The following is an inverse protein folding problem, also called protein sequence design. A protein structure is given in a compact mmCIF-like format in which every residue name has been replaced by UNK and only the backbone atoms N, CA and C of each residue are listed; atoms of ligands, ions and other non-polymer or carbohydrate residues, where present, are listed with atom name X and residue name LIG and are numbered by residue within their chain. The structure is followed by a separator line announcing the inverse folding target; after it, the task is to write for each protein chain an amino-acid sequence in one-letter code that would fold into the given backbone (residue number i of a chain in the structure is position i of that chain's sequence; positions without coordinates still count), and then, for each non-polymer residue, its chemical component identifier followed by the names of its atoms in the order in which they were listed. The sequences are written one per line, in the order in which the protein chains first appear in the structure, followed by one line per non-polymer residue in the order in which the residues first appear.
data_IF_235631836312
#
_entry.id   IF_235631836312
#
_cell.length_a   1.000
_cell.length_b   1.000
_cell.length_c   1.000
_cell.angle_alpha   90.00
_cell.angle_beta   90.00
_cell.angle_gamma   90.00
#
_symmetry.space_group_name_H-M   'P 1'
#
loop_
_entity.id
_entity.type
_entity.pdbx_description
1 polymer ?
#
# COMPACT_ATOMS: atom_id res chain seq x y z
N UNK A 1 19.39 -2.13 4.32
CA UNK A 1 19.79 -2.92 5.76
C UNK A 1 18.68 -2.54 6.91
N UNK A 2 17.19 -2.40 7.10
CA UNK A 2 16.22 -1.62 8.00
C UNK A 2 15.33 -3.42 8.07
N UNK A 3 15.47 -4.76 6.99
CA UNK A 3 14.41 -5.05 7.46
C UNK A 3 13.92 -5.94 8.64
N UNK A 4 15.02 -5.75 9.54
CA UNK A 4 14.97 -6.71 10.34
C UNK A 4 13.86 -5.78 11.80
N UNK A 5 14.30 -4.78 12.04
CA UNK A 5 13.51 -3.56 12.53
C UNK A 5 12.10 -3.29 12.24
N UNK A 6 11.93 -3.95 10.71
CA UNK A 6 10.42 -3.44 10.12
C UNK A 6 9.76 -4.92 10.19
N UNK A 7 10.58 -5.82 10.74
CA UNK A 7 10.24 -7.65 10.24
C UNK A 7 9.74 -7.59 11.75
N UNK A 8 10.39 -7.15 12.94
CA UNK A 8 10.04 -7.17 14.32
C UNK A 8 9.08 -6.30 14.97
N UNK A 9 9.08 -4.84 14.08
CA UNK A 9 7.43 -3.94 14.08
C UNK A 9 6.07 -4.88 13.70
N UNK A 10 5.90 -5.63 12.34
CA UNK A 10 5.24 -6.29 11.91
C UNK A 10 4.69 -7.39 12.59
N UNK A 11 5.57 -8.20 14.02
CA UNK A 11 5.46 -9.23 14.59
C UNK A 11 5.04 -8.66 15.49
N UNK A 12 5.27 -7.65 16.14
CA UNK A 12 4.41 -6.82 17.55
C UNK A 12 3.25 -6.30 16.96
N UNK A 13 3.13 -6.09 15.90
CA UNK A 13 1.44 -5.45 15.84
C UNK A 13 0.68 -6.52 15.63
N UNK A 14 1.10 -7.70 15.06
CA UNK A 14 0.59 -9.14 14.70
C UNK A 14 0.33 -9.67 16.08
N UNK A 15 0.96 -9.93 16.65
CA UNK A 15 0.65 -10.28 18.09
C UNK A 15 0.48 -9.59 19.28
N UNK A 16 0.44 -8.16 19.02
CA UNK A 16 -0.82 -7.18 19.73
C UNK A 16 -2.05 -7.77 19.51
N UNK A 17 -2.51 -7.75 17.82
CA UNK A 17 -3.89 -8.09 17.59
C UNK A 17 -4.21 -9.61 18.01
N UNK A 18 -3.89 -10.15 18.08
CA UNK A 18 -3.72 -11.62 18.48
C UNK A 18 -4.03 -11.60 19.89
N UNK A 19 -3.18 -10.95 20.98
CA UNK A 19 -3.43 -11.21 21.98
C UNK A 19 -4.94 -10.57 22.47
N UNK A 20 -5.49 -8.68 21.79
CA UNK A 20 -6.62 -8.66 22.29
C UNK A 20 -8.00 -9.49 21.64
N UNK A 21 -7.62 -10.04 20.71
CA UNK A 21 -8.57 -11.32 20.40
C UNK A 21 -8.94 -12.97 20.77
N UNK A 22 -7.83 -12.98 22.34
CA UNK A 22 -7.37 -13.88 22.32
C UNK A 22 -7.23 -15.33 21.33
N UNK A 23 -6.08 -14.85 20.80
CA UNK A 23 -6.01 -15.97 19.97
C UNK A 23 -4.26 -16.16 19.38
N UNK A 24 -3.93 -16.93 18.36
CA UNK A 24 -2.67 -16.81 17.89
C UNK A 24 -2.71 -16.15 16.21
N UNK A 25 -1.89 -15.63 15.97
CA UNK A 25 -1.32 -15.38 14.54
C UNK A 25 -1.32 -16.62 13.49
N UNK A 26 -2.24 -16.74 12.46
CA UNK A 26 -2.12 -18.16 11.77
C UNK A 26 -1.60 -17.28 10.57
N UNK A 27 -1.77 -16.52 9.96
CA UNK A 27 -1.19 -15.92 8.97
C UNK A 27 -1.00 -14.24 8.73
N UNK A 28 0.09 -13.95 8.25
CA UNK A 28 0.13 -12.50 7.81
C UNK A 28 0.64 -11.92 6.50
N UNK A 29 -0.62 -11.17 5.76
CA UNK A 29 -0.35 -10.89 4.26
C UNK A 29 0.66 -9.32 4.40
N UNK A 30 1.73 -9.32 4.03
CA UNK A 30 2.29 -8.21 3.75
C UNK A 30 2.09 -7.61 2.33
N UNK A 31 2.12 -6.47 2.05
CA UNK A 31 2.32 -5.91 0.88
C UNK A 31 3.93 -5.48 0.58
N UNK A 32 4.61 -5.18 -0.34
CA UNK A 32 5.94 -4.52 -0.20
C UNK A 32 6.14 -4.49 -1.89
N UNK A 33 6.26 -3.16 -2.14
CA UNK A 33 6.39 -2.47 -3.34
C UNK A 33 8.17 -2.35 -3.96
N UNK A 34 8.20 -2.59 -5.37
CA UNK A 34 9.54 -2.95 -5.31
C UNK A 34 10.76 -1.65 -5.12
N UNK A 35 10.14 -0.33 -4.98
CA UNK A 35 10.32 1.13 -4.99
C UNK A 35 10.40 1.21 -3.46
N UNK A 36 9.80 0.15 -2.57
CA UNK A 36 9.29 0.49 -0.79
C UNK A 36 10.97 0.71 -0.14
N UNK A 37 12.38 0.11 -0.90
CA UNK A 37 13.41 0.30 0.19
C UNK A 37 13.65 -1.25 0.55
N UNK A 38 12.67 -2.01 0.87
CA UNK A 38 12.77 -3.39 1.42
C UNK A 38 12.27 -4.32 0.52
N UNK A 39 13.03 -6.03 0.68
CA UNK A 39 13.37 -6.71 0.16
C UNK A 39 12.62 -7.80 1.05
N UNK A 40 11.50 -7.96 0.19
CA UNK A 40 10.51 -8.94 1.10
C UNK A 40 11.40 -10.81 1.25
N UNK A 41 12.16 -11.68 0.74
CA UNK A 41 13.29 -12.48 0.72
C UNK A 41 13.85 -12.28 2.25
N UNK A 42 14.15 -11.11 2.29
CA UNK A 42 14.98 -10.62 3.60
C UNK A 42 14.15 -10.47 4.90
N UNK A 43 13.00 -10.16 4.76
CA UNK A 43 11.72 -9.89 5.12
C UNK A 43 11.05 -11.25 5.85
N UNK A 44 11.19 -12.33 4.85
CA UNK A 44 10.89 -13.45 4.94
C UNK A 44 12.02 -14.24 6.36
N UNK A 45 12.97 -14.32 5.70
CA UNK A 45 14.07 -15.32 6.67
C UNK A 45 14.31 -14.57 7.96
N UNK A 46 13.99 -13.35 8.19
CA UNK A 46 13.92 -12.33 9.33
C UNK A 46 12.85 -13.06 10.13
N UNK A 47 11.10 -13.43 9.81
CA UNK A 47 10.17 -13.68 9.79
C UNK A 47 10.38 -14.98 10.77
N UNK A 48 10.72 -15.85 10.03
CA UNK A 48 11.09 -17.06 10.26
C UNK A 48 12.13 -17.59 11.62
N UNK A 49 12.55 -16.94 12.06
CA UNK A 49 13.82 -16.59 12.92
C UNK A 49 13.25 -15.99 13.92
N UNK A 50 12.45 -14.48 14.00
CA UNK A 50 12.46 -13.48 14.92
C UNK A 50 10.34 -13.72 15.63
N UNK A 51 10.07 -14.65 14.69
CA UNK A 51 8.53 -14.83 15.30
C UNK A 51 8.58 -16.40 16.77
N UNK A 52 9.42 -16.93 17.11
CA UNK A 52 9.88 -17.90 17.72
C UNK A 52 9.54 -17.08 18.93
N UNK A 53 8.76 -17.91 19.77
CA UNK A 53 8.95 -17.11 21.19
C UNK A 53 7.42 -16.29 21.43
N UNK A 54 6.73 -16.10 19.79
CA UNK A 54 5.91 -14.76 19.97
C UNK A 54 4.35 -15.35 19.88
N UNK A 55 3.29 -14.67 19.83
CA UNK A 55 2.29 -15.55 18.76
C UNK A 55 2.18 -15.59 17.77
N UNK A 56 3.06 -15.22 16.80
CA UNK A 56 3.13 -15.29 15.71
C UNK A 56 4.43 -16.90 15.64
N UNK A 57 4.60 -17.70 16.41
CA UNK A 57 5.33 -18.62 16.26
C UNK A 57 4.83 -19.94 15.38
N UNK A 58 5.08 -19.84 13.85
CA UNK A 58 4.32 -21.17 13.08
C UNK A 58 3.41 -20.64 12.07
N UNK A 59 3.33 -18.56 12.21
CA UNK A 59 2.78 -18.08 11.51
C UNK A 59 3.04 -18.08 9.86
N UNK A 60 2.61 -18.43 8.96
CA UNK A 60 2.72 -18.33 7.31
C UNK A 60 2.76 -16.61 6.85
N UNK A 61 3.80 -16.20 6.83
CA UNK A 61 3.91 -14.96 5.84
C UNK A 61 3.87 -14.84 4.34
N UNK A 62 2.84 -14.43 3.87
CA UNK A 62 2.99 -13.81 2.73
C UNK A 62 3.20 -13.21 2.48
N UNK A 63 4.04 -12.37 1.13
CA UNK A 63 4.39 -11.19 0.56
C UNK A 63 4.11 -11.47 -0.73
N UNK A 64 3.02 -10.06 -1.08
CA UNK A 64 2.62 -9.84 -2.66
C UNK A 64 3.49 -8.52 -3.23
N UNK A 65 4.40 -8.68 -3.47
CA UNK A 65 5.27 -7.84 -4.46
C UNK A 65 3.96 -6.53 -5.77
N UNK A 66 4.22 -5.97 -5.09
CA UNK A 66 3.77 -4.44 -6.29
C UNK A 66 5.01 -4.17 -6.79
N UNK A 67 5.01 -4.00 -8.32
CA UNK A 67 6.04 -4.15 -9.28
C UNK A 67 5.96 -2.02 -9.11
N UNK A 68 7.25 -1.78 -9.58
CA UNK A 68 7.13 -0.42 -9.39
C UNK A 68 6.63 0.51 -11.16
N UNK A 69 5.85 1.20 -11.12
CA UNK A 69 5.55 2.02 -12.37
C UNK A 69 6.14 3.01 -13.05
N UNK A 70 6.67 3.90 -14.00
CA UNK A 70 6.35 5.30 -13.98
C UNK A 70 5.35 5.94 -14.58
N UNK A 71 5.51 7.21 -14.39
CA UNK A 71 4.18 8.03 -14.31
C UNK A 71 4.96 8.98 -15.66
N UNK A 72 4.71 9.17 -16.83
CA UNK A 72 4.71 9.89 -17.33
C UNK A 72 5.03 11.83 -17.45
N UNK A 73 5.71 12.21 -17.55
CA UNK A 73 6.01 13.88 -16.99
C UNK A 73 5.05 14.19 -18.17
N UNK A 74 4.45 14.23 -19.26
CA UNK A 74 4.25 14.62 -20.66
C UNK A 74 2.59 14.17 -20.52
N UNK A 75 2.20 13.04 -20.71
CA UNK A 75 0.85 12.59 -20.81
C UNK A 75 0.39 12.28 -19.62
N UNK A 76 0.88 11.86 -18.29
CA UNK A 76 0.52 11.65 -17.15
C UNK A 76 0.25 10.15 -16.89
N UNK A 77 0.31 9.38 -18.00
CA UNK A 77 0.00 8.03 -17.87
C UNK A 77 0.84 7.05 -17.10
N UNK A 78 0.61 5.89 -16.15
CA UNK A 78 1.40 4.83 -15.65
C UNK A 78 1.46 4.07 -17.05
N UNK A 79 3.26 3.53 -16.88
CA UNK A 79 3.38 2.38 -17.15
C UNK A 79 4.50 1.67 -16.76
N UNK A 80 4.91 0.69 -17.37
CA UNK A 80 5.57 -0.72 -16.65
C UNK A 80 6.70 -0.05 -17.56
N UNK A 81 7.93 -0.15 -15.86
CA UNK A 81 9.63 0.14 -16.33
C UNK A 81 9.98 -0.76 -16.82
N UNK A 82 10.50 -0.14 -18.33
CA UNK A 82 11.17 -1.26 -19.06
C UNK A 82 12.90 -1.19 -18.77
N UNK A 83 13.74 -2.30 -19.17
CA UNK A 83 14.99 -2.39 -18.52
C UNK A 83 15.78 -1.57 -19.57
N UNK A 84 16.53 -0.32 -19.19
CA UNK A 84 17.45 0.48 -19.93
C UNK A 84 16.33 1.78 -20.63
N UNK A 85 15.44 1.92 -20.05
CA UNK A 85 14.46 2.91 -20.82
C UNK A 85 13.14 3.64 -20.20
N UNK A 86 13.15 4.60 -19.88
CA UNK A 86 12.30 5.68 -19.40
C UNK A 86 11.56 5.91 -20.39
N UNK A 87 11.27 5.60 -21.73
CA UNK A 87 10.61 6.48 -22.86
C UNK A 87 8.97 5.81 -22.51
N UNK A 88 8.62 6.48 -22.50
CA UNK A 88 6.53 6.84 -22.51
C UNK A 88 6.34 5.87 -23.99
N UNK A 89 5.49 4.70 -23.48
CA UNK A 89 4.83 3.91 -24.47
C UNK A 89 3.69 4.73 -25.47
N UNK A 90 3.02 5.99 -24.79
CA UNK A 90 2.06 6.49 -25.30
C UNK A 90 2.14 8.16 -26.07
N UNK A 91 3.50 8.61 -25.33
CA UNK A 91 3.96 9.50 -26.17
C UNK A 91 5.61 9.99 -26.12
N UNK A 92 6.39 10.59 -26.61
CA UNK A 92 7.12 10.69 -26.91
C UNK A 92 8.07 11.02 -25.47
N UNK A 93 7.29 11.65 -24.76
CA UNK A 93 7.44 12.21 -23.32
C UNK A 93 8.71 11.10 -22.15
N UNK A 94 9.56 11.43 -21.43
CA UNK A 94 9.65 10.37 -20.35
C UNK A 94 9.19 10.28 -19.42
N UNK A 95 9.52 9.01 -18.54
CA UNK A 95 9.00 8.81 -17.19
C UNK A 95 9.40 9.36 -15.97
N UNK A 96 8.68 9.74 -14.98
CA UNK A 96 9.85 9.71 -13.70
C UNK A 96 8.93 9.10 -12.83
N UNK A 97 9.38 9.14 -11.70
CA UNK A 97 8.96 8.39 -10.68
C UNK A 97 7.73 8.19 -10.03
N UNK A 98 7.14 7.65 -9.79
CA UNK A 98 5.50 7.29 -9.27
C UNK A 98 5.32 6.85 -7.50
N UNK A 99 4.04 6.73 -7.38
CA UNK A 99 3.54 6.53 -6.10
C UNK A 99 3.59 4.48 -6.38
N UNK A 100 3.06 3.85 -7.05
CA UNK A 100 3.49 2.48 -7.33
C UNK A 100 4.88 1.79 -7.24
N UNK A 101 5.03 1.14 -6.55
CA UNK A 101 5.61 0.06 -6.29
C UNK A 101 6.64 0.54 -4.54
N UNK A 102 5.91 1.83 -4.04
CA UNK A 102 6.43 2.08 -3.17
C UNK A 102 5.54 1.54 -1.52
N UNK A 103 4.52 1.02 -2.26
CA UNK A 103 3.97 0.47 -1.37
C UNK A 103 4.56 -0.43 -0.05
N UNK A 104 4.29 0.17 1.23
CA UNK A 104 4.73 -0.68 2.20
C UNK A 104 3.61 -1.36 3.75
N UNK A 105 2.78 -1.95 3.68
CA UNK A 105 1.62 -2.28 4.62
C UNK A 105 1.31 -3.60 4.70
N UNK A 106 0.92 -4.14 6.15
CA UNK A 106 0.64 -5.16 6.69
C UNK A 106 -1.33 -5.11 5.62
N UNK A 107 -1.37 -6.15 5.00
CA UNK A 107 -2.76 -6.17 4.39
C UNK A 107 -3.86 -7.14 4.70
N UNK A 108 -3.34 -8.33 5.56
CA UNK A 108 -4.51 -8.66 6.76
C UNK A 108 -3.15 -9.82 7.84
N UNK A 109 -3.98 -9.90 8.86
CA UNK A 109 -3.83 -10.75 9.96
C UNK A 109 -4.70 -11.90 10.08
N UNK A 110 -4.28 -13.12 9.69
CA UNK A 110 -5.28 -13.72 10.21
C UNK A 110 -4.84 -15.17 11.46
N UNK A 111 -6.12 -14.91 12.40
CA UNK A 111 -6.06 -15.27 13.92
C UNK A 111 -6.54 -16.32 13.91
N UNK A 112 -6.17 -17.65 14.84
CA UNK A 112 -6.33 -18.70 15.15
C UNK A 112 -7.24 -18.64 16.26
N UNK A 113 -8.63 -18.94 16.91
CA UNK A 113 -9.45 -18.25 17.94
C UNK A 113 -9.45 -20.18 18.52
N UNK A 114 -9.28 -20.62 19.76
CA UNK A 114 -9.57 -21.56 20.30
C UNK A 114 -10.98 -21.88 20.55
N UNK A 115 -11.94 -20.78 20.20
CA UNK A 115 -13.58 -21.19 20.09
C UNK A 115 -14.28 -21.10 18.47
N UNK A 116 -13.17 -21.33 18.04
CA UNK A 116 -13.71 -21.76 16.79
C UNK A 116 -14.25 -20.90 15.47
N UNK A 117 -14.43 -19.35 15.62
CA UNK A 117 -14.49 -18.36 14.96
C UNK A 117 -13.16 -17.37 14.40
N UNK A 118 -12.44 -17.97 12.69
CA UNK A 118 -11.60 -17.65 12.48
C UNK A 118 -11.83 -16.02 12.09
N UNK A 119 -11.19 -15.22 12.59
CA UNK A 119 -11.63 -13.71 12.55
C UNK A 119 -10.53 -13.06 11.50
N UNK A 120 -10.94 -12.76 10.00
CA UNK A 120 -9.98 -11.88 9.28
C UNK A 120 -10.47 -10.33 9.78
N UNK A 121 -9.16 -10.03 9.94
CA UNK A 121 -9.22 -8.38 10.35
C UNK A 121 -8.14 -7.54 9.12
N UNK A 122 -9.31 -6.91 8.29
CA UNK A 122 -8.59 -6.29 7.80
C UNK A 122 -7.97 -4.81 8.22
N UNK A 123 -6.94 -4.46 7.35
CA UNK A 123 -6.62 -3.60 8.15
C UNK A 123 -6.89 -1.70 7.02
N UNK A 124 -8.02 -1.21 7.94
CA UNK A 124 -8.13 -0.10 6.92
C UNK A 124 -6.81 1.03 7.12
N UNK A 125 -7.11 1.29 5.23
CA UNK A 125 -6.33 2.38 4.74
C UNK A 125 -6.79 3.83 6.12
N UNK A 126 -5.17 4.10 6.74
CA UNK A 126 -5.70 5.11 7.73
C UNK A 126 -4.98 6.73 6.37
N UNK A 127 -6.50 6.72 5.63
CA UNK A 127 -5.88 8.23 5.06
C UNK A 127 -5.96 9.77 6.38
N UNK A 128 -5.19 10.27 6.68
CA UNK A 128 -5.58 11.28 7.23
C UNK A 128 -6.67 12.50 6.48
N UNK A 129 -7.72 11.94 6.55
CA UNK A 129 -8.58 13.12 6.03
C UNK A 129 -8.27 14.24 6.90
N UNK A 130 -7.65 15.29 6.25
CA UNK A 130 -7.93 16.76 7.19
C UNK A 130 -9.71 17.39 6.98
N UNK A 131 -10.32 17.90 7.98
CA UNK A 131 -11.80 18.16 7.85
C UNK A 131 -11.49 19.86 7.90
N UNK A 132 -11.47 20.30 6.81
CA UNK A 132 -11.90 21.69 6.71
C UNK A 132 -13.49 21.92 6.27
N UNK A 133 -14.00 21.51 7.53
CA UNK A 133 -15.79 22.26 7.21
C UNK A 133 -15.42 24.08 6.71
N UNK A 134 -16.40 24.47 5.94
CA UNK A 134 -16.27 25.72 5.33
C UNK A 134 -17.73 26.12 5.19
N UNK A 135 -18.24 26.01 6.20
CA UNK A 135 -20.22 26.24 5.31
C UNK A 135 -20.38 27.50 4.77
N UNK A 136 -20.86 28.01 4.21
CA UNK A 136 -21.35 28.87 3.32
C UNK A 136 -21.79 29.47 2.34
N UNK A 137 -23.46 28.85 2.24
CA UNK A 137 -24.59 29.18 1.58
C UNK A 137 -23.93 30.73 0.33
N UNK A 138 -24.46 30.37 -0.76
CA UNK A 138 -24.97 31.70 -1.26
C UNK A 138 -24.79 30.99 -3.27
N UNK A 139 -25.99 31.24 -3.44
CA UNK A 139 -26.90 31.17 -4.62
C UNK A 139 -27.05 32.88 -5.19
N UNK A 140 -27.31 33.22 -6.20
CA UNK A 140 -27.70 33.11 -7.71
C UNK A 140 -27.49 33.26 -9.02
N UNK A 141 -27.54 32.78 -10.12
CA UNK A 141 -27.98 33.75 -11.28
C UNK A 141 -26.74 34.42 -11.71
N UNK A 142 -26.47 34.16 -13.35
CA UNK A 142 -26.24 35.13 -14.54
C UNK A 142 -25.82 34.19 -15.52
N UNK A 143 -27.01 34.31 -16.67
CA UNK A 143 -26.86 33.94 -17.51
C UNK A 143 -25.75 34.74 -19.03
N UNK A 144 -25.12 34.21 -19.29
CA UNK A 144 -24.90 34.80 -20.72
C UNK A 144 -23.79 34.23 -21.71
N UNK A 145 -24.25 33.76 -22.91
CA UNK A 145 -23.76 32.95 -24.04
C UNK A 145 -22.78 34.42 -24.80
N UNK A 146 -21.88 33.55 -25.22
CA UNK A 146 -21.09 34.10 -26.35
C UNK A 146 -20.21 32.83 -27.37
N UNK A 147 -20.95 32.67 -28.36
CA UNK A 147 -20.06 32.28 -29.22
C UNK A 147 -19.61 33.06 -29.67
N UNK A 148 -18.31 32.32 -30.49
CA UNK A 148 -17.48 33.00 -31.46
C UNK A 148 -16.99 31.25 -32.30
N UNK A 149 -17.19 30.59 -33.72
CA UNK A 149 -17.21 31.70 -35.03
C UNK A 149 -16.31 31.12 -35.82
N UNK A 150 -15.63 30.21 -36.29
CA UNK A 150 -14.91 29.73 -36.90
C UNK A 150 -14.37 31.06 -37.88
N UNK A 151 -12.70 31.01 -38.39
CA UNK A 151 -12.26 31.43 -39.03
C UNK A 151 -11.11 30.95 -39.90
N UNK A 152 -10.84 30.10 -41.27
CA UNK A 152 -10.35 30.18 -42.21
C UNK A 152 -9.31 30.27 -41.90
#
# INVERSE_FOLDING_TARGET
MHELPVTLRIIDIASETAREKGGRVRKIHLVVGEDSGFVGDSIQMYFDVAAEGTLCEGALLTIEGVRAKLRCRSCGRLFDRKPFSFDCPFCDGQGGPSEVGKEFYLKTVELEIPDGEEATTGGEENTPGGEDEVNGDNRPSGESGRQCEKRE
#
